data_IF_920545531861
#
_entry.id   IF_920545531861
#
_cell.length_a   1.000
_cell.length_b   1.000
_cell.length_c   1.000
_cell.angle_alpha   90.00
_cell.angle_beta   90.00
_cell.angle_gamma   90.00
#
_symmetry.space_group_name_H-M   'P 1'
#
loop_
_entity.id
_entity.type
_entity.pdbx_description
1 polymer ?
#
# COMPACT_ATOMS: atom_id res chain seq x y z
N UNK A 1 45.52 2.38 -50.38
CA UNK A 1 47.18 2.26 -49.89
C UNK A 1 47.19 1.77 -48.71
N UNK A 2 47.82 0.74 -48.44
CA UNK A 2 47.79 0.09 -47.12
C UNK A 2 49.08 0.30 -46.43
N UNK A 3 48.66 1.02 -45.53
CA UNK A 3 49.64 1.93 -43.79
C UNK A 3 50.10 0.46 -43.59
N UNK A 4 51.01 0.10 -43.37
CA UNK A 4 51.99 -1.08 -42.47
C UNK A 4 52.01 -0.15 -41.45
N UNK A 5 51.72 -0.36 -40.02
CA UNK A 5 52.48 0.09 -39.05
C UNK A 5 53.41 -1.05 -38.36
N UNK A 6 55.09 -0.58 -38.64
CA UNK A 6 55.68 -1.37 -38.41
C UNK A 6 56.33 -1.17 -36.61
N UNK A 7 55.83 -1.67 -35.70
CA UNK A 7 56.24 -1.82 -34.46
C UNK A 7 57.82 -2.17 -33.86
N UNK A 8 58.38 -1.05 -33.95
CA UNK A 8 59.73 -1.20 -33.34
C UNK A 8 60.14 -1.49 -31.94
N UNK A 9 60.17 -2.27 -31.63
CA UNK A 9 60.63 -2.87 -30.42
C UNK A 9 61.63 -2.62 -29.58
N UNK A 10 61.99 -1.59 -28.89
CA UNK A 10 63.28 -1.13 -28.49
C UNK A 10 63.43 -1.98 -26.96
N UNK A 11 64.13 -3.19 -27.09
CA UNK A 11 64.48 -3.75 -26.02
C UNK A 11 65.37 -3.09 -24.93
N UNK A 12 65.01 -1.84 -24.08
CA UNK A 12 66.45 -1.46 -23.59
C UNK A 12 65.98 -2.85 -21.61
N UNK A 13 67.75 -2.66 -22.00
CA UNK A 13 68.28 -3.83 -21.06
C UNK A 13 67.49 -3.65 -19.56
N UNK A 14 66.70 -5.11 -18.94
CA UNK A 14 66.38 -5.48 -17.99
C UNK A 14 67.87 -6.03 -17.05
N UNK A 15 67.65 -4.66 -16.01
CA UNK A 15 68.51 -5.11 -14.65
C UNK A 15 67.40 -5.72 -13.79
N UNK A 16 67.24 -7.41 -13.61
CA UNK A 16 67.03 -8.13 -12.85
C UNK A 16 67.44 -7.71 -11.72
N UNK A 17 66.96 -6.77 -11.03
CA UNK A 17 66.91 -6.80 -9.22
C UNK A 17 66.64 -7.75 -8.41
N UNK A 18 67.58 -8.33 -7.58
CA UNK A 18 66.89 -9.18 -6.93
C UNK A 18 65.77 -9.32 -6.13
N UNK A 19 64.89 -9.30 -6.27
CA UNK A 19 63.88 -9.56 -5.78
C UNK A 19 63.95 -10.15 -4.25
N UNK A 20 64.70 -9.79 -3.23
CA UNK A 20 64.93 -10.54 -2.34
C UNK A 20 64.14 -9.60 -0.87
N UNK A 21 63.35 -10.51 0.06
CA UNK A 21 62.72 -9.88 0.54
C UNK A 21 63.38 -9.33 1.86
N UNK A 22 64.16 -9.83 1.95
CA UNK A 22 65.69 -9.88 2.98
C UNK A 22 66.22 -8.47 2.83
N UNK A 23 66.03 -7.57 4.44
CA UNK A 23 66.79 -6.11 4.30
C UNK A 23 67.43 -6.39 5.48
N UNK A 24 68.37 -5.64 5.47
CA UNK A 24 69.16 -5.50 7.05
C UNK A 24 69.88 -3.64 6.81
N UNK A 25 69.36 -3.61 8.01
CA UNK A 25 69.57 -2.15 8.60
C UNK A 25 70.45 -2.10 9.84
N UNK A 26 70.74 -0.28 10.27
CA UNK A 26 71.66 -0.50 11.49
C UNK A 26 70.37 0.70 11.85
N UNK A 27 70.40 0.65 12.92
CA UNK A 27 69.23 1.46 14.02
C UNK A 27 70.05 1.91 15.07
N UNK A 28 69.62 3.44 15.86
CA UNK A 28 70.36 3.62 16.52
C UNK A 28 69.53 3.86 17.55
N UNK A 29 69.83 3.22 18.49
CA UNK A 29 68.91 3.12 19.98
C UNK A 29 68.28 4.76 20.36
N UNK A 30 67.60 5.48 19.97
CA UNK A 30 67.37 6.87 20.68
C UNK A 30 65.97 6.85 21.28
N UNK A 31 64.81 6.00 20.88
CA UNK A 31 63.43 5.92 21.60
C UNK A 31 63.06 4.63 22.08
N UNK A 32 62.30 4.20 22.33
CA UNK A 32 61.62 3.04 23.30
C UNK A 32 60.98 2.25 21.86
N UNK A 33 60.43 3.05 20.58
CA UNK A 33 59.62 2.08 19.83
C UNK A 33 60.28 2.79 18.34
N UNK A 34 60.87 1.86 18.02
CA UNK A 34 61.70 1.90 16.42
C UNK A 34 60.40 1.41 15.20
N UNK A 35 60.50 1.88 14.15
CA UNK A 35 59.58 1.27 12.97
C UNK A 35 60.85 0.85 12.00
N UNK A 36 60.62 -0.48 12.01
CA UNK A 36 61.91 -0.91 11.14
C UNK A 36 61.32 -0.82 9.75
N UNK A 37 59.96 -1.00 9.17
CA UNK A 37 59.68 -0.94 7.91
C UNK A 37 58.13 -0.51 8.01
N UNK A 38 57.71 -0.13 6.45
CA UNK A 38 56.64 0.07 6.03
C UNK A 38 55.59 -1.28 5.58
N UNK A 39 56.26 -2.72 5.35
CA UNK A 39 55.66 -3.71 5.48
C UNK A 39 55.63 -4.35 6.27
N UNK A 40 54.80 -5.38 6.57
CA UNK A 40 55.08 -6.49 7.40
C UNK A 40 56.28 -7.37 7.69
N UNK A 41 56.91 -7.41 9.02
CA UNK A 41 57.96 -8.28 8.87
C UNK A 41 57.17 -10.47 8.88
N UNK A 42 57.74 -11.40 8.20
CA UNK A 42 57.75 -12.37 8.22
C UNK A 42 57.73 -12.82 9.57
N UNK A 43 56.88 -13.00 10.77
CA UNK A 43 57.22 -14.02 12.00
C UNK A 43 58.62 -14.94 12.18
N UNK A 44 59.50 -14.81 12.77
CA UNK A 44 60.83 -15.46 13.43
C UNK A 44 61.82 -14.90 12.22
N UNK A 45 61.92 -14.12 11.18
CA UNK A 45 62.75 -13.73 10.40
C UNK A 45 63.93 -12.92 10.75
N UNK A 46 63.04 -12.30 12.15
CA UNK A 46 64.17 -10.92 13.05
C UNK A 46 65.16 -11.48 13.72
N UNK A 47 66.29 -10.95 13.23
CA UNK A 47 67.30 -11.15 14.35
C UNK A 47 68.35 -9.31 14.28
N UNK A 48 68.63 -9.59 15.57
CA UNK A 48 69.27 -8.10 16.15
C UNK A 48 70.62 -8.61 16.87
N UNK A 49 72.03 -7.71 16.03
CA UNK A 49 73.34 -8.18 16.77
C UNK A 49 73.72 -6.52 17.17
N UNK A 50 74.75 -6.80 18.48
CA UNK A 50 74.83 -5.54 18.82
C UNK A 50 76.71 -6.15 19.34
N UNK A 51 77.53 -5.39 18.68
CA UNK A 51 78.67 -5.26 18.92
C UNK A 51 79.01 -7.23 18.15
N UNK A 52 78.50 -7.68 17.02
CA UNK A 52 78.91 -8.98 16.78
C UNK A 52 78.21 -10.31 17.50
N UNK A 53 77.17 -9.62 18.71
CA UNK A 53 76.49 -10.96 19.60
C UNK A 53 75.30 -10.51 19.11
N UNK A 54 74.38 -11.80 19.20
CA UNK A 54 73.15 -11.60 19.10
C UNK A 54 72.36 -11.38 20.24
N UNK A 55 71.55 -10.16 19.94
CA UNK A 55 70.56 -9.55 21.19
C UNK A 55 69.79 -11.10 21.91
N UNK A 56 69.43 -11.57 22.90
CA UNK A 56 68.50 -12.10 23.53
C UNK A 56 67.20 -11.97 23.14
N UNK A 57 66.23 -12.51 22.73
CA UNK A 57 64.77 -12.25 22.55
C UNK A 57 64.03 -11.72 23.67
N UNK A 58 64.30 -11.79 24.93
CA UNK A 58 63.89 -11.13 25.84
C UNK A 58 64.05 -9.85 26.18
N UNK A 59 65.36 -9.48 25.58
CA UNK A 59 65.82 -8.27 25.28
C UNK A 59 64.56 -6.99 24.32
N UNK A 60 63.62 -7.86 23.53
CA UNK A 60 63.61 -7.02 22.78
C UNK A 60 61.90 -7.32 22.49
N UNK A 61 60.88 -6.45 21.98
CA UNK A 61 59.36 -7.22 21.32
C UNK A 61 59.48 -6.52 20.11
N UNK A 62 58.97 -7.10 19.14
CA UNK A 62 58.79 -7.04 17.59
C UNK A 62 57.23 -7.29 17.18
N UNK A 63 56.42 -6.38 17.21
CA UNK A 63 55.23 -6.90 16.65
C UNK A 63 55.48 -6.74 15.08
N UNK A 64 55.84 -7.93 14.43
CA UNK A 64 55.59 -8.20 13.07
C UNK A 64 54.51 -7.74 12.23
N UNK A 65 53.37 -7.63 12.47
CA UNK A 65 52.39 -6.79 11.99
C UNK A 65 52.46 -5.38 11.27
N UNK A 66 53.23 -4.67 12.23
CA UNK A 66 53.20 -3.38 12.12
C UNK A 66 54.57 -2.82 12.13
N UNK A 67 55.57 -3.56 11.84
CA UNK A 67 56.92 -3.25 12.14
C UNK A 67 57.66 -2.43 12.84
N UNK A 68 56.83 -2.69 13.95
CA UNK A 68 57.68 -2.03 15.31
C UNK A 68 58.34 -2.82 16.30
N UNK A 69 59.45 -2.21 16.48
CA UNK A 69 60.54 -3.38 17.38
C UNK A 69 60.44 -1.96 19.02
N UNK A 70 60.36 -2.68 19.62
CA UNK A 70 60.33 -2.21 21.21
C UNK A 70 61.80 -2.98 21.83
N UNK A 71 62.49 -2.24 22.76
CA UNK A 71 64.06 -2.51 23.15
C UNK A 71 63.37 -2.64 24.87
N UNK A 72 63.57 -3.40 25.61
CA UNK A 72 63.79 -3.15 27.34
C UNK A 72 65.06 -2.91 27.57
N UNK A 73 65.19 -2.12 28.03
CA UNK A 73 66.21 -1.48 28.63
C UNK A 73 66.95 -1.67 29.97
N UNK A 74 66.26 -2.68 31.01
CA UNK A 74 66.45 -3.47 31.70
C UNK A 74 67.94 -3.44 31.31
N UNK A 75 68.66 -3.52 32.67
CA UNK A 75 70.31 -3.53 33.11
C UNK A 75 70.57 -4.86 32.97
N UNK A 76 69.85 -5.92 32.80
CA UNK A 76 70.07 -7.28 32.10
C UNK A 76 70.58 -7.32 30.82
N UNK A 77 70.14 -6.15 29.90
CA UNK A 77 70.01 -6.63 27.73
C UNK A 77 71.50 -5.86 27.66
N UNK A 78 72.37 -5.17 28.75
CA UNK A 78 73.88 -4.04 28.39
C UNK A 78 73.24 -3.41 26.97
N UNK A 79 72.10 -2.99 26.71
CA UNK A 79 71.47 -1.69 25.67
C UNK A 79 71.58 -0.28 26.44
N UNK A 80 72.29 0.69 25.79
CA UNK A 80 71.60 2.05 26.05
C UNK A 80 71.68 3.24 24.65
N UNK A 81 70.68 4.15 24.99
CA UNK A 81 70.43 5.22 24.23
C UNK A 81 71.91 5.39 23.83
N UNK A 82 71.73 5.48 21.94
CA UNK A 82 72.94 5.66 21.40
C UNK A 82 73.57 4.54 20.69
N UNK A 83 72.91 3.68 21.51
CA UNK A 83 73.85 1.98 20.86
C UNK A 83 73.42 2.13 19.18
N UNK A 84 74.61 1.68 18.71
CA UNK A 84 74.24 0.79 17.06
C UNK A 84 74.03 -0.67 17.13
N UNK A 85 72.90 -0.94 16.60
CA UNK A 85 72.46 -2.11 16.49
C UNK A 85 71.86 -2.77 14.74
N UNK A 86 72.84 -3.59 14.67
CA UNK A 86 72.58 -3.83 12.64
C UNK A 86 71.22 -5.53 13.38
N UNK A 87 70.39 -5.14 12.71
CA UNK A 87 69.03 -5.66 12.54
C UNK A 87 68.59 -6.33 11.17
N UNK A 88 68.53 -7.76 11.10
CA UNK A 88 68.16 -8.41 9.80
C UNK A 88 66.57 -8.89 9.87
N UNK A 89 65.95 -9.10 8.58
CA UNK A 89 64.27 -9.60 9.04
C UNK A 89 64.08 -9.44 6.93
N UNK A 90 62.84 -10.57 7.20
CA UNK A 90 62.06 -10.49 6.03
C UNK A 90 61.01 -9.59 5.83
N UNK A 91 60.70 -9.18 5.03
CA UNK A 91 59.20 -8.02 4.27
C UNK A 91 58.15 -9.46 3.82
N UNK A 92 57.27 -9.28 4.08
CA UNK A 92 55.70 -9.84 3.29
C UNK A 92 56.00 -8.53 1.95
N UNK A 93 55.24 -9.07 0.36
CA UNK A 93 55.11 -7.76 -0.36
C UNK A 93 53.86 -6.57 0.57
N UNK A 94 52.98 -6.67 1.12
CA UNK A 94 52.04 -6.34 1.53
C UNK A 94 52.40 -5.57 3.17
N UNK A 95 51.84 -4.57 3.97
CA UNK A 95 51.22 -4.57 5.27
C UNK A 95 49.92 -5.25 5.47
N UNK A 96 50.26 -5.81 6.51
CA UNK A 96 48.83 -6.60 7.05
C UNK A 96 48.51 -5.36 8.09
N UNK A 97 48.86 -4.53 8.51
CA UNK A 97 48.22 -4.08 9.10
C UNK A 97 47.17 -2.79 8.33
N UNK A 98 47.73 -2.27 6.84
CA UNK A 98 47.03 -1.26 6.34
C UNK A 98 45.54 -1.75 5.90
N UNK A 99 44.31 -0.80 6.58
CA UNK A 99 43.32 -1.25 6.40
C UNK A 99 42.73 -0.16 4.85
N UNK A 100 42.27 -1.00 4.03
CA UNK A 100 41.86 -0.99 2.84
C UNK A 100 40.10 -0.67 3.05
N UNK A 101 39.85 0.72 2.60
CA UNK A 101 38.36 0.80 2.54
C UNK A 101 38.08 1.93 0.87
N UNK A 102 37.14 0.99 0.73
CA UNK A 102 36.47 1.91 -0.57
C UNK A 102 35.15 2.82 -0.52
N UNK A 103 34.86 3.13 0.68
CA UNK A 103 33.87 3.40 1.21
C UNK A 103 34.00 3.99 3.19
N UNK A 104 33.75 5.13 3.97
CA UNK A 104 34.15 5.06 5.19
C UNK A 104 32.55 4.69 5.60
N UNK A 105 32.57 4.32 6.99
CA UNK A 105 31.50 4.26 7.71
C UNK A 105 31.15 5.56 7.99
N UNK A 106 31.82 6.13 8.82
CA UNK A 106 31.83 7.76 8.59
C UNK A 106 30.57 8.51 7.80
N UNK A 107 31.14 8.33 6.72
CA UNK A 107 30.30 8.59 5.17
C UNK A 107 28.84 8.24 5.38
N UNK A 108 28.90 7.24 6.01
CA UNK A 108 27.36 6.54 5.61
C UNK A 108 26.89 6.92 6.85
N UNK A 109 26.84 7.10 7.98
CA UNK A 109 26.27 7.46 9.34
C UNK A 109 26.12 8.71 10.03
N UNK A 110 27.08 9.75 8.61
CA UNK A 110 26.50 10.89 9.29
C UNK A 110 25.12 11.77 8.19
N UNK A 111 24.48 10.85 8.04
CA UNK A 111 23.14 11.36 7.39
C UNK A 111 21.76 10.84 8.21
N UNK A 112 22.05 10.08 9.70
CA UNK A 112 21.05 9.29 10.06
C UNK A 112 20.75 10.17 11.83
N UNK A 113 21.04 11.21 11.73
CA UNK A 113 20.21 12.72 12.62
C UNK A 113 19.56 13.41 11.09
N UNK A 114 18.51 13.70 11.57
CA UNK A 114 18.02 14.97 10.99
C UNK A 114 17.29 14.76 9.36
N UNK A 115 17.07 13.95 8.57
CA UNK A 115 17.01 13.73 7.02
C UNK A 115 15.76 11.97 6.81
N UNK A 116 15.64 11.54 7.61
CA UNK A 116 14.73 10.13 7.32
C UNK A 116 13.24 10.85 7.35
N UNK A 117 13.55 12.02 6.19
CA UNK A 117 12.41 11.99 5.63
C UNK A 117 11.56 10.50 4.94
N UNK A 118 10.74 9.74 5.07
CA UNK A 118 10.12 8.68 4.57
C UNK A 118 9.70 9.07 3.05
N UNK A 119 10.12 8.59 2.02
CA UNK A 119 9.09 9.26 1.14
C UNK A 119 7.40 8.81 0.93
N UNK A 120 7.34 9.74 1.88
CA UNK A 120 5.83 10.09 1.92
C UNK A 120 5.29 10.86 0.78
N UNK A 121 4.72 10.20 -0.46
CA UNK A 121 4.10 10.74 -1.23
C UNK A 121 2.58 11.49 -0.47
N UNK A 122 3.66 12.79 -0.59
CA UNK A 122 2.13 13.57 -0.24
C UNK A 122 2.12 13.71 -1.64
N UNK A 123 0.62 13.51 -1.86
CA UNK A 123 -0.19 13.79 -3.65
C UNK A 123 -0.20 15.12 -3.34
N UNK A 124 0.36 15.64 -4.24
CA UNK A 124 0.29 17.13 -4.15
C UNK A 124 -1.90 17.27 -4.12
N UNK A 125 -1.79 17.87 -3.34
CA UNK A 125 -3.51 17.92 -3.05
C UNK A 125 -4.06 19.12 -4.36
N UNK A 126 -3.72 18.43 -5.75
CA UNK A 126 -4.65 19.43 -6.48
C UNK A 126 -6.25 18.95 -6.18
N UNK A 127 -6.49 20.77 -5.88
CA UNK A 127 -7.59 21.33 -5.48
C UNK A 127 -8.69 21.05 -6.58
N UNK A 128 -8.42 20.19 -7.94
CA UNK A 128 -9.19 19.68 -9.06
C UNK A 128 -10.06 18.23 -8.20
N UNK A 129 -10.31 18.65 -7.54
CA UNK A 129 -11.78 17.77 -6.59
C UNK A 129 -12.43 17.61 -7.78
N UNK A 130 -12.79 16.82 -8.38
CA UNK A 130 -13.56 16.75 -9.74
C UNK A 130 -15.29 17.07 -9.73
N UNK A 131 -15.61 17.26 -8.15
CA UNK A 131 -16.27 17.58 -7.53
C UNK A 131 -16.44 18.86 -6.61
N UNK A 132 -15.84 20.04 -6.75
CA UNK A 132 -15.76 21.32 -5.75
C UNK A 132 -16.87 22.45 -6.11
N UNK A 133 -18.01 21.76 -6.05
CA UNK A 133 -18.79 22.89 -6.46
C UNK A 133 -19.36 23.27 -5.14
N UNK A 134 -18.93 24.36 -4.96
CA UNK A 134 -19.11 25.31 -3.40
C UNK A 134 -20.43 24.57 -2.76
N UNK A 135 -20.85 24.03 -1.75
CA UNK A 135 -22.41 23.97 -1.73
C UNK A 135 -22.58 22.73 -1.43
N UNK A 136 -21.35 21.61 -2.01
CA UNK A 136 -22.00 20.33 -1.84
C UNK A 136 -21.05 19.03 -0.44
N UNK A 137 -21.79 18.73 0.01
CA UNK A 137 -21.45 17.93 1.14
C UNK A 137 -21.67 16.31 0.53
N UNK A 138 -20.30 15.99 1.03
CA UNK A 138 -19.85 14.67 0.73
C UNK A 138 -19.74 13.88 1.66
N UNK A 139 -20.22 12.74 1.86
CA UNK A 139 -20.33 11.55 2.83
C UNK A 139 -19.95 10.28 2.40
N UNK A 140 -19.43 9.56 3.28
CA UNK A 140 -19.40 7.89 2.83
C UNK A 140 -17.59 7.78 2.70
N UNK A 141 -17.19 5.96 2.27
CA UNK A 141 -15.99 5.53 1.88
C UNK A 141 -15.57 5.05 0.61
N UNK A 142 -14.30 5.70 0.07
CA UNK A 142 -14.08 4.33 -1.26
C UNK A 142 -12.66 4.01 -0.53
N UNK A 143 -13.12 2.60 -0.69
CA UNK A 143 -11.78 1.25 -0.29
C UNK A 143 -11.06 0.68 -1.75
N UNK A 144 -10.04 0.94 -1.59
CA UNK A 144 -9.14 -0.24 -3.21
C UNK A 144 -8.55 -0.79 -2.21
N UNK A 145 -8.34 -2.23 -1.68
CA UNK A 145 -7.23 -2.90 -1.26
C UNK A 145 -7.16 -3.83 -2.08
N UNK A 146 -5.40 -4.12 -2.71
CA UNK A 146 -5.01 -5.31 -3.34
C UNK A 146 -4.69 -6.44 -2.12
N UNK A 147 -4.67 -7.59 -2.81
CA UNK A 147 -4.64 -8.85 -1.19
C UNK A 147 -4.03 -9.36 -2.11
N UNK A 148 -2.66 -10.11 -1.85
CA UNK A 148 -1.67 -11.01 -2.36
C UNK A 148 -1.63 -12.26 -0.90
N UNK A 149 -1.08 -13.59 -1.44
CA UNK A 149 -0.83 -14.10 -0.31
C UNK A 149 0.06 -15.39 -1.43
N UNK A 150 0.66 -16.22 -0.63
CA UNK A 150 1.81 -17.26 -0.74
C UNK A 150 1.23 -18.36 -2.00
N UNK A 151 -0.07 -18.43 -1.75
CA UNK A 151 -0.57 -19.40 -2.87
C UNK A 151 -1.89 -18.78 -3.60
N UNK A 152 -2.07 -17.47 -3.50
CA UNK A 152 -3.36 -17.28 -4.11
C UNK A 152 -3.18 -16.07 -5.18
N UNK A 153 -3.83 -15.84 -5.94
CA UNK A 153 -3.29 -14.86 -7.10
C UNK A 153 -4.05 -13.36 -6.61
N UNK A 154 -3.55 -12.57 -6.76
CA UNK A 154 -3.84 -10.80 -6.58
C UNK A 154 -5.16 -10.54 -6.43
N UNK A 155 -5.68 -10.44 -5.88
CA UNK A 155 -7.30 -9.98 -5.56
C UNK A 155 -7.64 -8.62 -5.39
N UNK A 156 -8.27 -7.74 -6.35
CA UNK A 156 -8.24 -6.41 -5.83
C UNK A 156 -9.75 -6.68 -5.92
N UNK A 157 -9.92 -5.61 -4.18
CA UNK A 157 -10.82 -5.72 -3.57
C UNK A 157 -11.40 -4.37 -3.71
N UNK A 158 -12.45 -4.01 -3.92
CA UNK A 158 -13.29 -2.90 -4.20
C UNK A 158 -14.62 -2.80 -3.27
N UNK A 159 -14.60 -1.21 -2.78
CA UNK A 159 -15.74 -1.02 -1.81
C UNK A 159 -16.04 0.62 -1.85
N UNK A 160 -17.61 0.87 -2.05
CA UNK A 160 -17.39 1.87 -2.51
C UNK A 160 -19.15 2.55 -1.88
N UNK A 161 -18.78 3.41 -0.52
CA UNK A 161 -20.06 3.99 -0.14
C UNK A 161 -19.93 5.54 -0.48
N UNK A 162 -20.84 6.09 -1.24
CA UNK A 162 -20.70 7.55 -1.37
C UNK A 162 -21.95 8.16 -1.64
N UNK A 163 -22.11 9.10 -0.32
CA UNK A 163 -23.59 9.70 -0.61
C UNK A 163 -23.41 11.61 -0.49
N UNK A 164 -23.80 12.52 -1.65
CA UNK A 164 -23.63 13.44 -1.97
C UNK A 164 -25.06 14.10 -2.26
N UNK A 165 -24.67 15.33 -1.23
CA UNK A 165 -26.05 16.12 -1.22
C UNK A 165 -25.44 17.53 -1.26
N UNK A 166 -26.36 18.74 -2.63
CA UNK A 166 -25.96 20.11 -2.13
C UNK A 166 -26.81 20.80 -3.01
N UNK A 167 -26.24 22.07 -2.90
CA UNK A 167 -26.62 22.80 -4.56
C UNK A 167 -25.55 22.41 -5.59
N UNK A 168 -25.67 22.58 -6.70
CA UNK A 168 -25.05 22.46 -7.53
C UNK A 168 -24.54 23.71 -8.78
N UNK A 169 -25.66 24.31 -8.08
CA UNK A 169 -25.78 25.78 -9.11
C UNK A 169 -27.03 26.63 -8.09
N UNK A 170 -26.93 27.99 -8.04
CA UNK A 170 -28.05 28.59 -7.79
C UNK A 170 -29.44 28.24 -7.41
N UNK A 171 -30.05 27.45 -8.69
CA UNK A 171 -31.05 26.55 -9.22
C UNK A 171 -31.08 25.32 -9.29
N UNK A 172 -29.99 24.92 -8.70
CA UNK A 172 -29.61 23.16 -9.54
C UNK A 172 -29.55 22.38 -7.76
N UNK A 173 -29.92 21.83 -7.41
CA UNK A 173 -29.56 20.40 -6.51
C UNK A 173 -29.46 19.13 -6.65
N UNK A 174 -28.65 18.11 -6.40
CA UNK A 174 -27.74 17.26 -6.81
C UNK A 174 -28.63 16.29 -5.29
N UNK A 175 -28.80 15.51 -5.55
CA UNK A 175 -29.32 14.27 -4.61
C UNK A 175 -28.07 12.42 -5.39
N UNK A 176 -27.12 12.16 -4.40
CA UNK A 176 -27.12 10.57 -5.11
C UNK A 176 -25.62 10.09 -4.11
N UNK A 177 -26.15 8.99 -4.24
CA UNK A 177 -26.11 7.27 -3.54
C UNK A 177 -25.60 6.57 -4.32
N UNK A 178 -24.16 6.40 -4.29
CA UNK A 178 -23.32 5.43 -4.86
C UNK A 178 -23.13 4.31 -3.87
N UNK A 179 -23.51 3.41 -4.02
CA UNK A 179 -23.08 1.60 -3.30
C UNK A 179 -22.74 0.64 -4.38
N UNK A 180 -21.53 -0.03 -4.02
CA UNK A 180 -20.94 -0.91 -4.76
C UNK A 180 -20.81 -2.56 -3.60
N UNK A 181 -21.57 -2.20 -2.83
CA UNK A 181 -21.65 -3.54 -1.40
C UNK A 181 -22.67 -4.30 -1.94
N UNK A 182 -21.70 -5.44 -2.36
CA UNK A 182 -22.62 -6.36 -2.15
C UNK A 182 -23.13 -7.31 -0.24
N UNK A 183 -24.07 -6.65 1.05
CA UNK A 183 -23.81 -7.10 1.72
C UNK A 183 -24.64 -8.59 1.66
N UNK A 184 -24.12 -9.43 1.80
CA UNK A 184 -24.83 -10.54 2.32
C UNK A 184 -25.93 -10.52 2.79
N UNK A 185 -27.22 -10.28 2.72
CA UNK A 185 -28.18 -10.44 3.85
C UNK A 185 -28.39 -11.23 4.50
N UNK A 186 -28.04 -11.72 5.68
CA UNK A 186 -28.81 -12.66 6.64
C UNK A 186 -29.56 -12.02 7.27
N UNK A 187 -30.59 -12.37 6.89
CA UNK A 187 -31.59 -11.52 8.24
C UNK A 187 -31.92 -12.34 9.68
N UNK A 188 -31.19 -11.91 10.82
CA UNK A 188 -31.34 -12.46 12.05
C UNK A 188 -32.82 -11.54 12.55
N UNK A 189 -33.65 -12.47 12.87
CA UNK A 189 -34.48 -12.26 13.75
C UNK A 189 -35.15 -10.81 14.08
N UNK A 190 -35.39 -9.74 13.17
CA UNK A 190 -35.92 -8.57 13.32
C UNK A 190 -36.32 -7.92 11.84
N UNK A 191 -37.33 -8.09 11.86
CA UNK A 191 -37.91 -8.30 10.29
C UNK A 191 -38.82 -6.50 9.99
N UNK A 192 -38.46 -5.81 11.45
CA UNK A 192 -39.15 -4.67 10.91
C UNK A 192 -37.90 -3.36 10.61
N UNK A 193 -36.72 -3.52 10.79
CA UNK A 193 -35.86 -2.99 9.68
C UNK A 193 -35.64 -3.40 8.28
N UNK A 194 -36.33 -2.74 7.48
CA UNK A 194 -36.15 -2.60 6.05
C UNK A 194 -34.67 -2.18 5.87
N UNK A 195 -33.85 -2.52 6.09
CA UNK A 195 -32.37 -1.62 4.91
C UNK A 195 -31.91 -2.18 3.43
N UNK A 196 -32.91 -1.69 2.81
CA UNK A 196 -32.31 -1.52 1.77
C UNK A 196 -31.42 -0.43 1.46
N UNK A 197 -29.87 -1.09 1.13
CA UNK A 197 -28.65 -0.21 1.54
C UNK A 197 -28.25 -0.15 0.03
N UNK A 198 -29.02 -0.66 -0.97
CA UNK A 198 -28.38 -0.82 -2.44
C UNK A 198 -28.95 -0.05 -3.70
N UNK A 199 -28.86 1.10 -3.28
CA UNK A 199 -30.05 1.88 -4.25
C UNK A 199 -28.53 2.66 -5.01
N UNK A 200 -28.09 2.69 -6.49
CA UNK A 200 -27.29 3.78 -6.81
C UNK A 200 -28.42 4.78 -7.60
N UNK A 201 -28.14 6.00 -7.47
CA UNK A 201 -28.61 7.09 -8.53
C UNK A 201 -28.18 8.56 -8.05
N UNK A 202 -28.43 9.29 -8.90
CA UNK A 202 -28.37 11.08 -8.93
C UNK A 202 -29.41 11.38 -9.27
N UNK A 203 -29.75 11.88 -8.11
CA UNK A 203 -31.02 12.75 -8.55
C UNK A 203 -30.58 14.49 -8.62
N UNK A 204 -31.00 15.01 -10.08
CA UNK A 204 -31.04 16.64 -10.19
C UNK A 204 -32.34 17.56 -9.85
N UNK A 205 -32.27 18.04 -9.01
CA UNK A 205 -33.79 18.87 -9.01
C UNK A 205 -33.46 19.99 -8.49
N UNK A 206 -34.55 20.98 -8.92
CA UNK A 206 -35.02 21.97 -8.40
C UNK A 206 -36.58 22.04 -7.83
N UNK A 207 -37.19 23.38 -8.22
CA UNK A 207 -38.72 23.69 -7.69
C UNK A 207 -39.71 23.44 -8.33
N UNK A 208 -39.18 23.07 -9.95
CA UNK A 208 -40.17 22.84 -10.82
C UNK A 208 -40.02 21.64 -11.31
N UNK A 209 -38.45 21.09 -11.47
CA UNK A 209 -37.62 20.28 -12.22
C UNK A 209 -37.49 18.67 -11.39
N UNK A 210 -37.35 17.27 -12.07
CA UNK A 210 -36.85 16.03 -11.10
C UNK A 210 -36.20 15.62 -12.37
N UNK A 211 -35.03 15.24 -12.17
CA UNK A 211 -34.36 14.31 -12.90
C UNK A 211 -33.32 13.21 -12.47
N UNK A 212 -34.28 11.76 -12.55
CA UNK A 212 -33.27 10.91 -11.80
C UNK A 212 -32.74 9.88 -12.94
N UNK A 213 -30.86 9.40 -12.69
CA UNK A 213 -30.04 8.86 -13.13
C UNK A 213 -29.92 7.31 -12.34
N UNK A 214 -30.32 6.16 -12.83
CA UNK A 214 -29.90 5.12 -11.93
C UNK A 214 -31.35 4.40 -11.58
N UNK A 215 -31.38 3.71 -10.53
CA UNK A 215 -32.59 3.33 -9.34
C UNK A 215 -33.84 4.88 -9.05
N UNK A 216 -34.38 3.99 -9.61
CA UNK A 216 -35.78 4.82 -9.15
C UNK A 216 -37.26 3.95 -8.84
N UNK A 217 -38.00 4.81 -8.43
CA UNK A 217 -39.82 4.40 -7.69
C UNK A 217 -40.67 5.24 -8.52
N UNK A 218 -41.43 4.35 -9.56
CA UNK A 218 -42.72 5.09 -9.72
C UNK A 218 -43.62 4.74 -8.46
N UNK A 219 -44.15 5.40 -7.98
CA UNK A 219 -45.26 5.94 -6.74
C UNK A 219 -46.49 6.29 -7.32
N UNK A 220 -47.25 5.12 -6.72
CA UNK A 220 -48.75 5.57 -7.34
C UNK A 220 -49.05 7.20 -7.04
N UNK A 221 -49.54 8.03 -8.25
CA UNK A 221 -50.56 9.33 -7.84
C UNK A 221 -51.58 9.19 -7.15
N UNK A 222 -52.33 10.30 -6.90
CA UNK A 222 -53.47 10.70 -6.31
C UNK A 222 -54.71 9.79 -7.61
N UNK A 223 -54.61 9.84 -8.52
CA UNK A 223 -55.37 9.01 -9.30
C UNK A 223 -56.38 7.94 -8.98
N UNK A 224 -57.62 7.68 -9.48
CA UNK A 224 -58.34 6.74 -9.61
C UNK A 224 -58.30 5.59 -10.34
N UNK A 225 -57.45 5.76 -11.63
CA UNK A 225 -57.14 4.91 -12.44
C UNK A 225 -55.46 4.74 -12.32
N UNK A 226 -55.25 3.67 -12.66
CA UNK A 226 -53.58 3.13 -12.82
C UNK A 226 -53.40 3.35 -11.86
N UNK A 227 -53.53 3.32 -10.45
CA UNK A 227 -52.45 2.73 -9.58
C UNK A 227 -51.78 1.81 -9.46
N UNK A 228 -50.16 1.81 -9.84
CA UNK A 228 -49.10 0.93 -9.63
C UNK A 228 -47.77 1.69 -8.79
N UNK A 229 -47.38 0.93 -8.44
CA UNK A 229 -45.38 1.42 -7.89
C UNK A 229 -44.71 0.22 -9.01
N UNK A 230 -43.50 0.90 -9.30
CA UNK A 230 -42.52 0.02 -10.25
C UNK A 230 -41.01 0.63 -9.45
N UNK A 231 -40.49 -0.11 -9.27
CA UNK A 231 -38.79 -0.46 -9.27
C UNK A 231 -38.25 -0.37 -10.13
N UNK A 232 -37.63 0.55 -10.77
CA UNK A 232 -36.30 0.30 -12.17
C UNK A 232 -35.32 0.86 -11.68
N UNK A 233 -34.36 0.72 -12.92
CA UNK A 233 -32.84 1.40 -13.21
C UNK A 233 -33.03 2.19 -14.41
N UNK A 234 -33.14 3.09 -14.90
CA UNK A 234 -32.92 3.85 -16.27
C UNK A 234 -32.78 5.68 -15.77
N UNK A 235 -33.87 6.17 -16.43
CA UNK A 235 -33.98 7.56 -16.29
C UNK A 235 -35.42 7.61 -16.13
N UNK A 236 -35.91 8.88 -15.09
CA UNK A 236 -37.30 9.73 -15.03
C UNK A 236 -37.06 11.24 -14.87
N UNK A 237 -37.50 11.44 -15.27
CA UNK A 237 -38.01 12.73 -15.59
C UNK A 237 -39.12 13.48 -15.09
N UNK A 238 -39.52 14.52 -14.12
CA UNK A 238 -40.58 15.12 -13.86
C UNK A 238 -40.76 16.79 -13.87
N UNK A 239 -41.59 17.06 -13.88
CA UNK A 239 -41.52 18.58 -14.69
C UNK A 239 -42.82 19.28 -14.47
N UNK A 240 -42.52 20.23 -13.43
CA UNK A 240 -43.91 20.79 -13.23
C UNK A 240 -44.44 22.59 -14.05
N UNK A 241 -45.47 22.31 -14.65
CA UNK A 241 -45.34 24.23 -15.60
C UNK A 241 -46.73 24.93 -14.99
N UNK A 242 -46.17 26.21 -14.93
CA UNK A 242 -47.75 26.92 -14.92
C UNK A 242 -48.15 27.30 -15.82
N UNK A 243 -49.84 26.93 -15.91
CA UNK A 243 -50.73 27.07 -17.38
C UNK A 243 -51.73 28.15 -16.68
N UNK A 244 -51.58 28.94 -17.47
CA UNK A 244 -52.44 30.26 -17.50
C UNK A 244 -52.32 31.05 -16.46
N UNK A 245 -53.69 32.03 -16.25
CA UNK A 245 -53.57 32.95 -15.09
C UNK A 245 -54.37 31.61 -13.70
N UNK A 246 -54.37 30.63 -13.95
CA UNK A 246 -54.95 29.64 -12.47
C UNK A 246 -53.82 29.12 -11.92
N UNK A 247 -54.06 29.03 -10.78
CA UNK A 247 -53.23 28.46 -10.54
C UNK A 247 -52.98 26.89 -9.95
N UNK A 248 -53.20 26.03 -10.76
CA UNK A 248 -53.23 24.92 -11.00
C UNK A 248 -52.02 24.15 -12.19
N UNK A 249 -50.75 24.32 -11.66
CA UNK A 249 -49.96 23.78 -12.76
C UNK A 249 -50.22 22.34 -12.93
N UNK A 250 -49.39 22.23 -14.61
CA UNK A 250 -49.48 20.82 -15.20
C UNK A 250 -47.84 20.03 -14.88
N UNK A 251 -48.30 19.21 -14.35
CA UNK A 251 -47.34 18.13 -14.23
C UNK A 251 -46.95 16.71 -14.91
N UNK A 252 -45.66 16.79 -15.93
CA UNK A 252 -45.53 15.66 -16.52
C UNK A 252 -44.57 14.73 -16.00
N UNK A 253 -44.62 13.82 -16.28
CA UNK A 253 -43.93 13.23 -15.76
C UNK A 253 -43.19 11.33 -16.62
N UNK A 254 -42.00 11.43 -17.45
CA UNK A 254 -41.83 10.70 -18.58
C UNK A 254 -40.77 9.56 -17.88
N UNK A 255 -40.78 8.49 -18.01
CA UNK A 255 -39.39 7.71 -17.47
C UNK A 255 -39.35 6.52 -18.56
N UNK A 256 -37.89 5.93 -18.74
CA UNK A 256 -37.54 5.07 -19.21
C UNK A 256 -36.19 4.11 -18.55
N UNK A 257 -36.67 2.63 -18.23
CA UNK A 257 -36.05 2.22 -17.28
C UNK A 257 -36.40 0.42 -18.04
N UNK A 258 -35.24 -0.43 -17.08
CA UNK A 258 -35.54 -1.79 -17.14
C UNK A 258 -35.98 -2.18 -15.53
N UNK A 259 -37.02 -2.94 -15.75
CA UNK A 259 -37.24 -3.03 -14.46
C UNK A 259 -37.18 -4.14 -13.50
N UNK A 260 -36.59 -3.59 -12.39
CA UNK A 260 -35.77 -4.52 -11.36
C UNK A 260 -36.47 -5.97 -11.27
N UNK A 261 -37.73 -5.77 -11.36
CA UNK A 261 -38.57 -7.25 -11.02
C UNK A 261 -39.86 -7.62 -11.70
N UNK A 262 -39.97 -9.21 -11.91
CA UNK A 262 -41.67 -9.13 -12.20
C UNK A 262 -42.29 -9.15 -11.01
N UNK A 263 -43.51 -8.64 -11.58
CA UNK A 263 -44.90 -8.54 -10.63
C UNK A 263 -45.32 -10.25 -10.33
N UNK A 264 -46.28 -10.42 -9.36
CA UNK A 264 -46.80 -11.75 -9.19
C UNK A 264 -47.72 -11.59 -8.15
N UNK A 265 -49.26 -12.19 -8.40
CA UNK A 265 -49.86 -12.22 -7.63
C UNK A 265 -49.99 -13.87 -6.97
N UNK A 266 -49.60 -13.97 -6.12
CA UNK A 266 -49.89 -15.25 -5.18
C UNK A 266 -51.36 -15.27 -4.97
N UNK A 267 -52.51 -16.24 -4.61
CA UNK A 267 -53.62 -16.52 -4.30
C UNK A 267 -53.29 -18.15 -3.76
N UNK A 268 -53.90 -18.53 -2.35
CA UNK A 268 -53.87 -19.44 -1.92
C UNK A 268 -55.10 -19.26 -0.82
N UNK A 269 -55.92 -21.06 -0.38
CA UNK A 269 -56.50 -20.79 0.59
C UNK A 269 -55.94 -21.49 1.90
N UNK A 270 -55.82 -21.02 2.86
CA UNK A 270 -55.18 -21.54 4.12
C UNK A 270 -55.49 -23.05 4.30
N UNK A 271 -54.50 -23.89 4.66
CA UNK A 271 -54.87 -25.13 4.47
C UNK A 271 -54.78 -26.15 5.92
N UNK A 272 -56.06 -26.43 6.65
CA UNK A 272 -56.06 -26.55 8.71
C UNK A 272 -54.91 -27.87 8.85
N UNK A 273 -54.80 -27.48 9.83
CA UNK A 273 -53.25 -27.47 10.33
C UNK A 273 -51.73 -27.33 9.91
N UNK A 274 -52.31 -26.37 9.16
CA UNK A 274 -50.42 -25.92 8.35
C UNK A 274 -50.56 -24.22 9.31
N UNK A 275 -49.62 -24.08 10.00
CA UNK A 275 -49.04 -22.67 10.34
C UNK A 275 -48.11 -21.67 9.39
N UNK A 276 -47.95 -22.92 8.15
CA UNK A 276 -47.00 -22.02 7.42
C UNK A 276 -45.40 -22.54 7.31
N UNK A 277 -44.84 -22.46 6.64
CA UNK A 277 -44.52 -20.95 6.02
C UNK A 277 -45.39 -21.26 4.30
N UNK A 278 -45.86 -20.56 3.89
CA UNK A 278 -46.67 -20.52 2.49
C UNK A 278 -45.96 -20.17 1.10
N UNK A 279 -45.18 -21.23 0.75
CA UNK A 279 -44.32 -21.00 -0.65
C UNK A 279 -44.68 -20.38 -1.75
N UNK A 280 -44.03 -19.25 -1.78
CA UNK A 280 -44.78 -18.20 -2.74
C UNK A 280 -43.62 -18.95 -4.23
N UNK A 281 -44.76 -18.47 -5.34
CA UNK A 281 -44.46 -18.77 -6.60
C UNK A 281 -44.18 -17.80 -7.55
N UNK A 282 -42.99 -17.61 -8.53
CA UNK A 282 -42.82 -16.46 -9.69
C UNK A 282 -44.06 -16.47 -10.65
N UNK A 283 -43.88 -15.26 -11.51
CA UNK A 283 -44.76 -14.89 -12.75
C UNK A 283 -44.54 -16.11 -13.53
N UNK A 284 -44.03 -17.24 -13.42
CA UNK A 284 -44.03 -18.56 -14.83
C UNK A 284 -43.95 -20.18 -13.69
N UNK A 285 -44.42 -19.93 -12.65
CA UNK A 285 -44.18 -20.98 -11.85
C UNK A 285 -42.92 -21.13 -10.97
N UNK A 286 -41.90 -20.12 -11.70
CA UNK A 286 -40.62 -20.59 -10.27
C UNK A 286 -40.85 -20.93 -9.55
N UNK A 287 -39.91 -21.86 -8.58
CA UNK A 287 -39.99 -22.00 -7.70
C UNK A 287 -38.62 -21.24 -6.65
N UNK A 288 -37.58 -20.89 -6.77
CA UNK A 288 -36.93 -20.77 -6.57
C UNK A 288 -36.75 -18.63 -6.93
N UNK A 289 -37.61 -18.18 -6.20
CA UNK A 289 -37.84 -16.28 -6.29
C UNK A 289 -37.09 -15.70 -5.20
N UNK A 290 -36.34 -14.38 -5.38
CA UNK A 290 -36.14 -13.59 -4.49
C UNK A 290 -37.19 -12.40 -4.40
N UNK A 291 -37.94 -12.17 -3.60
CA UNK A 291 -38.23 -10.99 -3.59
C UNK A 291 -37.94 -9.83 -2.47
N UNK A 292 -38.10 -9.06 -3.63
CA UNK A 292 -37.23 -7.64 -3.49
C UNK A 292 -38.35 -6.99 -1.92
N UNK A 293 -37.61 -6.98 -0.93
CA UNK A 293 -38.34 -6.42 0.42
C UNK A 293 -38.87 -4.98 0.31
N UNK A 294 -39.28 -5.06 1.18
CA UNK A 294 -40.86 -3.62 1.04
C UNK A 294 -41.64 -3.64 -0.41
N UNK A 295 -41.61 -4.75 -1.02
CA UNK A 295 -42.32 -4.45 -2.28
C UNK A 295 -43.91 -5.35 -1.84
N UNK A 296 -43.64 -6.27 -1.25
CA UNK A 296 -44.68 -7.35 -0.83
C UNK A 296 -46.20 -6.61 -0.20
N UNK A 297 -47.57 -6.77 -0.57
CA UNK A 297 -48.18 -6.39 0.16
C UNK A 297 -49.47 -7.65 0.27
N UNK A 298 -49.32 -8.33 1.29
CA UNK A 298 -50.31 -8.98 2.10
C UNK A 298 -51.70 -8.88 2.53
N UNK A 299 -52.77 -9.65 2.02
CA UNK A 299 -53.77 -9.38 2.10
C UNK A 299 -54.85 -10.24 2.92
N UNK A 300 -55.16 -10.65 3.77
CA UNK A 300 -55.99 -11.62 4.54
C UNK A 300 -57.43 -10.94 4.17
N UNK A 301 -58.38 -11.77 3.90
CA UNK A 301 -60.03 -11.19 3.47
C UNK A 301 -60.41 -10.24 3.07
N UNK A 302 -59.29 -9.63 3.02
CA UNK A 302 -59.15 -8.08 1.85
C UNK A 302 -58.84 -6.59 2.90
N UNK A 303 -58.95 -7.42 3.94
CA UNK A 303 -57.41 -6.42 4.93
C UNK A 303 -56.45 -6.80 4.62
N UNK A 304 -55.68 -4.76 4.65
CA UNK A 304 -53.68 -5.04 4.37
C UNK A 304 -53.16 -5.65 5.63
N UNK A 305 -52.36 -6.34 5.55
CA UNK A 305 -51.91 -6.69 6.88
C UNK A 305 -50.29 -6.00 6.93
N UNK A 306 -49.92 -5.86 8.24
CA UNK A 306 -48.93 -5.19 8.28
C UNK A 306 -47.77 -6.33 9.00
N UNK A 307 -46.54 -6.28 8.22
CA UNK A 307 -45.34 -6.81 8.46
C UNK A 307 -44.65 -6.71 9.90
N UNK A 308 -44.13 -7.78 10.11
CA UNK A 308 -43.24 -7.55 11.69
C UNK A 308 -43.14 -9.23 12.33
N UNK A 309 -41.92 -9.30 12.97
CA UNK A 309 -42.12 -10.31 13.90
C UNK A 309 -43.55 -10.23 14.79
N UNK A 310 -43.71 -8.79 15.30
CA UNK A 310 -44.64 -8.62 16.49
C UNK A 310 -45.71 -8.27 16.25
N UNK A 311 -45.88 -8.51 14.39
CA UNK A 311 -47.19 -7.85 13.46
C UNK A 311 -47.80 -9.20 13.00
N UNK A 312 -48.58 -8.50 12.01
CA UNK A 312 -49.80 -9.77 11.52
C UNK A 312 -48.70 -11.00 10.26
N UNK A 313 -47.93 -10.74 9.79
CA UNK A 313 -46.65 -11.76 8.94
C UNK A 313 -45.28 -11.46 8.87
N UNK A 314 -44.66 -12.46 8.80
CA UNK A 314 -43.34 -12.53 8.29
C UNK A 314 -43.37 -13.42 6.98
N UNK A 315 -42.19 -12.96 6.12
CA UNK A 315 -41.47 -13.21 4.89
C UNK A 315 -40.23 -13.60 5.07
N UNK A 316 -39.73 -14.74 4.70
CA UNK A 316 -38.23 -15.72 4.92
C UNK A 316 -37.72 -14.81 3.50
N UNK A 317 -36.54 -14.39 2.77
CA UNK A 317 -36.38 -14.19 1.74
C UNK A 317 -34.82 -15.20 1.11
N UNK A 318 -34.78 -15.86 2.05
CA UNK A 318 -33.47 -16.98 2.44
C UNK A 318 -33.59 -18.21 1.67
N UNK A 319 -35.13 -18.60 1.39
CA UNK A 319 -35.40 -19.91 0.95
C UNK A 319 -36.47 -20.08 -0.08
#
# INVERSE_FOLDING_TARGET
MTLHVAFFVCVKNSSAQSISNQRTKVIVLTIDTIVLDSLSIVPGSFQATYKNEIINSQCYFLNDVSSKLFFNTDSSCNLKPGDNISVQYRVFPISLNKKYSNKSVVDTISGFEDDYKPFFYKPESSTDDLFSFGGLNKSGSISRGISFGNNQDVVVNSSLNLQLNGKLSDDVNVLAAITDNNIPFQAEGNTQQLQEFDKVFIQLYNDKHKLIAGDFELEPNNSYFLKFFKKGQGGLYKGTFPVGSNKNPLSISASGAVSKGKFVRNSFAGEEQNQGPYKLTGAENERFIIILSGTEKVFLDGEQLKRGQENDYIIDYNT
#
